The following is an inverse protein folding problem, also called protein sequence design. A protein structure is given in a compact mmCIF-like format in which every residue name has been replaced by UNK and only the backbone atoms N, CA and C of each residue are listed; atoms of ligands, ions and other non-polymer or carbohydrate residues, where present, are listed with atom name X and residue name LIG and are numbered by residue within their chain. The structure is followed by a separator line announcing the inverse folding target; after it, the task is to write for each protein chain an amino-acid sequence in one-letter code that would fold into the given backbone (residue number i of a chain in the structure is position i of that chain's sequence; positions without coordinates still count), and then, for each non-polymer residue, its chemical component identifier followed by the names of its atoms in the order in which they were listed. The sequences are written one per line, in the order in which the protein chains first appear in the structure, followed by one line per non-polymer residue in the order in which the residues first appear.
data_IF_643732043988
#
_entry.id   IF_643732043988
#
_cell.length_a   1.000
_cell.length_b   1.000
_cell.length_c   1.000
_cell.angle_alpha   90.00
_cell.angle_beta   90.00
_cell.angle_gamma   90.00
#
_symmetry.space_group_name_H-M   'P 1'
#
loop_
_entity.id
_entity.type
_entity.pdbx_description
1 polymer ?
#
# COMPACT_ATOMS: atom_id res chain seq x y z
N UNK A 1 4.22 -1.38 11.01
CA UNK A 1 4.84 -0.44 10.01
C UNK A 1 4.12 0.55 9.27
N UNK A 2 4.20 1.88 10.05
CA UNK A 2 3.67 3.30 9.63
C UNK A 2 3.19 3.02 8.43
N UNK A 3 2.11 3.18 7.66
CA UNK A 3 1.80 3.89 6.45
C UNK A 3 2.55 4.73 5.55
N UNK A 4 1.99 4.16 4.54
CA UNK A 4 1.89 5.16 3.37
C UNK A 4 -0.03 4.30 3.14
N UNK A 5 -0.82 4.67 3.33
CA UNK A 5 -1.48 5.93 2.56
C UNK A 5 -1.61 7.28 3.78
N UNK A 6 -2.28 8.27 2.98
CA UNK A 6 -2.64 9.63 4.18
C UNK A 6 -4.28 9.89 4.40
N UNK A 7 -5.12 8.68 3.82
CA UNK A 7 -6.50 8.44 4.22
C UNK A 7 -6.19 7.82 5.33
N UNK A 8 -6.75 8.01 6.91
CA UNK A 8 -7.61 7.33 7.52
C UNK A 8 -9.14 7.33 7.09
N UNK A 9 -9.56 6.61 6.06
CA UNK A 9 -10.95 6.82 5.64
C UNK A 9 -11.18 5.43 5.21
N UNK A 10 -12.22 4.87 5.59
CA UNK A 10 -12.43 3.24 5.18
C UNK A 10 -11.88 1.85 4.59
N UNK A 11 -11.49 1.70 5.93
CA UNK A 11 -11.26 0.26 6.54
C UNK A 11 -12.55 -0.60 7.12
N UNK A 12 -13.91 0.23 6.64
CA UNK A 12 -15.05 -0.69 7.25
C UNK A 12 -15.89 -1.73 5.65
N UNK A 13 -14.91 -2.53 5.66
CA UNK A 13 -15.30 -4.26 5.40
C UNK A 13 -15.18 -5.25 6.43
N UNK A 14 -13.82 -5.04 6.99
CA UNK A 14 -13.46 -5.70 8.37
C UNK A 14 -14.97 -5.89 9.57
N UNK A 15 -15.32 -4.47 9.90
CA UNK A 15 -16.20 -3.83 10.97
C UNK A 15 -17.81 -4.13 10.68
N UNK A 16 -17.97 -4.37 9.52
CA UNK A 16 -19.44 -4.70 8.89
C UNK A 16 -19.69 -5.90 9.15
N UNK A 17 -18.91 -6.79 8.71
CA UNK A 17 -19.10 -7.96 8.83
C UNK A 17 -18.84 -9.02 10.42
N UNK A 18 -18.55 -7.88 11.52
CA UNK A 18 -18.62 -8.37 13.06
C UNK A 18 -20.09 -7.68 13.24
N UNK A 19 -20.39 -6.69 12.42
CA UNK A 19 -22.03 -6.51 12.90
C UNK A 19 -22.84 -6.88 12.17
N UNK A 20 -22.68 -7.83 11.34
CA UNK A 20 -23.64 -8.69 10.77
C UNK A 20 -23.98 -10.19 11.76
N UNK A 21 -22.74 -10.27 12.36
CA UNK A 21 -22.46 -11.38 12.78
C UNK A 21 -23.01 -11.41 14.28
N UNK A 22 -23.23 -10.22 14.75
CA UNK A 22 -23.78 -9.47 16.33
C UNK A 22 -24.82 -8.97 16.37
N UNK A 23 -25.77 -8.53 15.40
CA UNK A 23 -26.98 -8.38 15.68
C UNK A 23 -27.89 -8.77 14.97
N UNK A 24 -27.81 -10.00 13.94
CA UNK A 24 -28.40 -11.11 12.75
C UNK A 24 -29.23 -12.43 13.51
N UNK A 25 -29.90 -11.97 14.19
CA UNK A 25 -30.90 -12.92 14.61
C UNK A 25 -32.24 -12.60 15.67
N UNK A 26 -32.84 -11.65 15.04
CA UNK A 26 -33.93 -11.80 15.49
C UNK A 26 -35.33 -10.55 14.30
N UNK A 27 -35.83 -11.33 13.47
CA UNK A 27 -37.07 -11.30 13.09
C UNK A 27 -37.70 -12.55 12.07
N UNK A 28 -38.78 -12.88 11.67
CA UNK A 28 -39.29 -13.85 11.37
C UNK A 28 -39.14 -15.25 11.52
N UNK A 29 -40.29 -15.93 11.93
CA UNK A 29 -41.76 -15.18 11.59
C UNK A 29 -42.70 -16.70 12.56
N UNK A 30 -43.65 -16.57 13.14
CA UNK A 30 -44.32 -16.97 13.11
C UNK A 30 -45.45 -17.96 12.04
N UNK A 31 -45.57 -18.97 12.98
CA UNK A 31 -46.21 -20.03 11.56
C UNK A 31 -46.12 -21.86 11.84
N UNK A 32 -46.58 -22.34 13.09
CA UNK A 32 -46.19 -23.54 13.93
C UNK A 32 -48.22 -23.49 14.28
N UNK A 33 -48.69 -23.95 13.17
CA UNK A 33 -50.08 -24.70 13.29
C UNK A 33 -50.57 -25.78 12.25
N UNK A 34 -50.63 -27.08 12.49
CA UNK A 34 -51.82 -27.99 12.33
C UNK A 34 -51.53 -28.54 10.99
N UNK A 35 -51.99 -30.06 10.41
CA UNK A 35 -52.56 -31.07 9.76
C UNK A 35 -51.63 -32.33 9.26
N UNK A 36 -52.30 -33.18 10.36
CA UNK A 36 -52.12 -34.34 9.89
C UNK A 36 -53.03 -34.82 8.23
N UNK A 37 -52.28 -35.58 7.04
CA UNK A 37 -52.85 -36.33 6.14
C UNK A 37 -52.21 -36.85 5.13
N UNK A 38 -51.99 -37.94 4.69
CA UNK A 38 -52.04 -39.20 4.15
C UNK A 38 -51.02 -38.77 2.92
N UNK A 39 -50.07 -39.68 3.14
CA UNK A 39 -50.26 -40.93 1.75
C UNK A 39 -49.97 -40.28 0.54
N UNK A 40 -49.09 -41.11 -0.30
CA UNK A 40 -48.62 -41.33 -2.06
C UNK A 40 -47.64 -40.05 -2.74
N UNK A 41 -46.46 -40.33 -3.01
CA UNK A 41 -46.21 -41.28 -4.57
C UNK A 41 -44.71 -40.66 -4.57
N UNK A 42 -44.05 -41.67 -4.88
CA UNK A 42 -42.29 -41.21 -5.34
C UNK A 42 -43.00 -41.46 -6.74
N UNK A 43 -42.77 -40.10 -7.39
CA UNK A 43 -42.14 -40.12 -8.88
C UNK A 43 -41.35 -38.74 -9.13
N UNK A 44 -40.71 -37.69 -7.96
CA UNK A 44 -40.77 -36.15 -8.57
C UNK A 44 -38.77 -36.51 -8.55
N UNK A 45 -38.06 -37.16 -7.76
CA UNK A 45 -36.44 -36.87 -7.35
C UNK A 45 -35.64 -37.29 -8.46
N UNK A 46 -35.37 -37.64 -9.57
CA UNK A 46 -34.47 -37.80 -10.35
C UNK A 46 -34.78 -36.27 -11.43
N UNK A 47 -35.42 -35.30 -11.09
CA UNK A 47 -35.01 -34.56 -12.11
C UNK A 47 -34.65 -33.31 -11.54
N UNK A 48 -34.63 -33.15 -10.07
CA UNK A 48 -34.27 -32.14 -9.33
C UNK A 48 -32.42 -32.13 -9.07
N UNK A 49 -32.03 -33.54 -8.85
CA UNK A 49 -30.66 -33.89 -8.79
C UNK A 49 -30.06 -33.41 -10.04
N UNK A 50 -30.46 -32.97 -11.15
CA UNK A 50 -29.40 -32.45 -11.91
C UNK A 50 -29.43 -31.00 -12.41
N UNK A 51 -30.33 -30.24 -11.96
CA UNK A 51 -29.83 -29.19 -11.31
C UNK A 51 -29.02 -28.41 -10.33
N UNK A 52 -28.77 -29.28 -9.59
CA UNK A 52 -27.80 -28.52 -8.44
C UNK A 52 -26.68 -29.22 -8.86
N UNK A 53 -26.04 -29.85 -9.59
CA UNK A 53 -25.02 -30.20 -10.28
C UNK A 53 -24.18 -29.00 -10.92
N UNK A 54 -25.67 -28.28 -11.84
CA UNK A 54 -24.64 -26.96 -12.43
C UNK A 54 -24.74 -25.82 -11.88
N UNK A 55 -25.04 -25.81 -10.35
CA UNK A 55 -24.86 -24.46 -9.48
C UNK A 55 -23.51 -25.03 -9.05
N UNK A 56 -22.88 -26.02 -8.72
CA UNK A 56 -22.03 -26.68 -8.32
C UNK A 56 -20.24 -26.08 -8.62
N UNK A 57 -20.22 -26.22 -10.39
CA UNK A 57 -19.10 -26.10 -11.10
C UNK A 57 -19.20 -24.35 -11.02
N UNK A 58 -19.94 -23.44 -10.67
CA UNK A 58 -19.93 -22.09 -10.81
C UNK A 58 -18.66 -21.57 -9.39
N UNK A 59 -19.45 -21.79 -8.39
CA UNK A 59 -19.12 -22.00 -7.15
C UNK A 59 -17.56 -21.98 -6.89
N UNK A 60 -16.94 -22.54 -7.50
CA UNK A 60 -14.98 -23.02 -7.14
C UNK A 60 -14.46 -21.72 -7.84
N UNK A 61 -15.01 -20.82 -8.58
CA UNK A 61 -13.88 -19.82 -9.13
C UNK A 61 -13.98 -18.40 -8.40
N UNK A 62 -15.00 -18.45 -8.01
CA UNK A 62 -15.07 -17.35 -6.64
C UNK A 62 -14.07 -17.55 -5.32
N UNK A 63 -13.71 -18.61 -4.84
CA UNK A 63 -12.52 -19.03 -3.73
C UNK A 63 -11.20 -18.93 -3.78
N UNK A 64 -11.20 -18.33 -5.02
CA UNK A 64 -9.46 -18.62 -5.26
C UNK A 64 -9.04 -16.88 -5.02
N UNK A 65 -9.59 -15.65 -4.92
CA UNK A 65 -9.32 -14.70 -4.57
C UNK A 65 -8.85 -14.63 -3.11
N UNK A 66 -9.67 -14.80 -2.23
CA UNK A 66 -9.26 -14.40 -0.84
C UNK A 66 -7.42 -15.06 -0.27
N UNK A 67 -7.42 -16.46 -0.82
CA UNK A 67 -6.28 -16.98 -0.20
C UNK A 67 -4.86 -16.50 -0.55
N UNK A 68 -4.59 -15.40 -2.04
CA UNK A 68 -4.19 -14.85 -2.70
C UNK A 68 -3.72 -13.57 -2.22
N UNK A 69 -4.78 -12.80 -1.26
CA UNK A 69 -5.07 -11.76 -0.51
C UNK A 69 -4.05 -11.49 0.64
N UNK A 70 -3.78 -12.87 1.72
CA UNK A 70 -3.44 -13.15 2.39
C UNK A 70 -2.01 -13.93 2.69
N UNK A 71 -1.59 -14.33 1.28
CA UNK A 71 -0.24 -14.73 1.08
C UNK A 71 0.95 -13.72 1.46
N UNK A 72 1.45 -14.07 1.99
CA UNK A 72 2.98 -13.47 2.55
C UNK A 72 3.81 -13.85 1.57
N UNK A 73 3.55 -14.09 0.43
CA UNK A 73 4.47 -14.18 -0.67
C UNK A 73 4.35 -13.62 -1.29
N UNK A 74 5.60 -12.71 -1.49
CA UNK A 74 6.21 -11.73 -2.36
C UNK A 74 5.96 -12.19 -3.63
N UNK A 75 5.54 -10.81 -4.62
CA UNK A 75 5.31 -11.17 -5.91
C UNK A 75 5.87 -10.52 -6.84
N UNK A 76 6.91 -11.05 -8.24
CA UNK A 76 7.45 -9.71 -9.11
C UNK A 76 6.53 -8.07 -8.92
N UNK A 77 7.30 -7.58 -9.67
CA UNK A 77 6.52 -6.14 -9.72
C UNK A 77 5.92 -6.03 -11.06
N UNK A 78 4.57 -5.53 -10.57
CA UNK A 78 3.34 -5.55 -11.92
C UNK A 78 3.96 -4.43 -12.94
N UNK A 79 4.63 -3.68 -12.77
CA UNK A 79 5.60 -2.80 -13.75
C UNK A 79 7.04 -2.56 -13.84
N UNK A 80 7.14 -2.81 -15.23
CA UNK A 80 9.30 -2.78 -15.92
C UNK A 80 9.67 -1.69 -14.80
N UNK A 81 10.73 -1.95 -14.05
CA UNK A 81 11.67 -1.23 -12.99
C UNK A 81 12.12 -0.30 -14.16
N UNK A 82 12.98 0.77 -13.57
CA UNK A 82 14.05 1.64 -14.97
C UNK A 82 15.21 0.86 -13.77
N UNK A 83 15.37 0.80 -12.79
CA UNK A 83 16.84 0.28 -12.50
C UNK A 83 16.29 -0.17 -11.38
N UNK A 84 17.24 -0.75 -10.34
CA UNK A 84 17.63 -1.51 -9.05
C UNK A 84 18.53 -1.41 -8.05
N UNK A 85 18.07 -1.48 -7.38
CA UNK A 85 19.12 -1.68 -6.21
C UNK A 85 19.91 -2.40 -5.80
N UNK A 86 20.93 -2.91 -5.49
CA UNK A 86 22.02 -4.34 -5.44
C UNK A 86 20.95 -5.31 -4.40
N UNK A 87 20.74 -4.89 -3.87
CA UNK A 87 19.40 -6.13 -3.52
C UNK A 87 18.54 -6.22 -4.63
N UNK A 88 18.41 -6.40 -5.87
CA UNK A 88 17.37 -6.14 -6.66
C UNK A 88 16.00 -5.67 -6.50
N UNK A 89 15.92 -4.87 -5.57
CA UNK A 89 14.87 -4.11 -5.35
C UNK A 89 14.37 -3.22 -6.58
N UNK A 90 13.33 -2.91 -6.54
CA UNK A 90 12.66 -2.08 -8.26
C UNK A 90 12.73 -0.69 -7.68
N UNK A 91 13.77 -0.01 -9.07
CA UNK A 91 13.54 1.50 -8.72
C UNK A 91 13.17 2.00 -10.09
N UNK A 92 12.40 3.08 -9.14
CA UNK A 92 11.50 3.82 -11.04
C UNK A 92 11.44 4.98 -10.47
N UNK A 93 11.69 5.57 -12.59
CA UNK A 93 12.01 7.25 -12.21
C UNK A 93 11.45 7.73 -13.22
N UNK A 94 10.68 9.37 -12.37
CA UNK A 94 10.29 9.69 -13.59
C UNK A 94 10.54 11.37 -13.32
N UNK A 95 10.32 12.26 -14.09
CA UNK A 95 10.67 14.11 -13.96
C UNK A 95 9.88 14.59 -12.52
N UNK A 96 11.26 14.94 -11.84
CA UNK A 96 10.62 15.13 -10.23
C UNK A 96 10.64 14.26 -9.15
N UNK A 97 10.48 12.53 -9.87
CA UNK A 97 10.27 11.67 -9.09
C UNK A 97 10.95 10.44 -9.01
N UNK A 98 11.27 10.00 -8.14
CA UNK A 98 12.12 8.57 -7.66
C UNK A 98 11.45 7.54 -6.39
N UNK A 99 11.00 6.45 -6.93
CA UNK A 99 10.55 5.53 -5.93
C UNK A 99 11.47 4.21 -5.73
N UNK A 100 11.70 3.82 -4.35
CA UNK A 100 12.53 2.09 -4.22
C UNK A 100 11.41 1.46 -3.17
N UNK A 101 11.04 0.60 -4.21
CA UNK A 101 10.06 -0.56 -4.00
C UNK A 101 8.99 -0.06 -4.71
N UNK A 102 7.88 -1.06 -4.98
CA UNK A 102 6.27 -1.64 -6.05
C UNK A 102 5.39 -1.97 -4.57
N UNK A 103 5.44 -1.68 -3.05
CA UNK A 103 4.13 -2.06 -2.90
C UNK A 103 3.12 -0.80 -3.52
N UNK A 104 1.75 -0.99 -3.23
CA UNK A 104 1.07 0.19 -3.47
C UNK A 104 1.22 1.40 -3.56
N UNK A 105 1.32 1.74 -2.18
CA UNK A 105 1.44 2.95 -1.49
C UNK A 105 2.60 3.79 -1.83
N UNK A 106 3.95 3.03 -2.18
CA UNK A 106 5.00 3.32 -2.91
C UNK A 106 4.32 4.03 -4.39
N UNK A 107 3.57 3.05 -4.81
CA UNK A 107 3.48 3.27 -5.80
C UNK A 107 2.17 4.77 -6.29
N UNK A 108 1.71 4.82 -5.49
CA UNK A 108 0.49 5.73 -5.52
C UNK A 108 1.10 6.69 -5.07
N UNK A 109 2.24 7.09 -4.32
CA UNK A 109 2.83 8.36 -4.02
C UNK A 109 3.74 8.89 -5.21
N UNK A 110 4.34 7.64 -6.20
CA UNK A 110 5.20 7.94 -7.38
C UNK A 110 4.03 8.26 -8.14
N UNK A 111 2.95 8.34 -8.74
CA UNK A 111 2.12 8.53 -9.70
C UNK A 111 1.38 9.72 -9.55
N UNK A 112 0.59 9.49 -8.07
CA UNK A 112 -0.65 10.75 -7.93
C UNK A 112 0.14 12.43 -6.97
N UNK A 113 1.37 12.35 -6.31
CA UNK A 113 1.53 13.31 -5.47
C UNK A 113 2.19 14.52 -6.51
N UNK A 114 1.91 15.58 -6.07
CA UNK A 114 1.96 16.94 -6.31
C UNK A 114 3.54 17.02 -6.28
N UNK A 115 4.14 16.99 -7.45
CA UNK A 115 5.61 17.76 -7.56
C UNK A 115 5.33 18.97 -6.92
N UNK A 116 6.79 18.90 -6.22
CA UNK A 116 7.57 20.59 -5.71
C UNK A 116 8.58 21.07 -6.58
N UNK A 117 7.72 22.01 -7.16
CA UNK A 117 8.80 22.48 -7.85
C UNK A 117 10.48 23.05 -7.70
N UNK A 118 11.12 22.56 -8.72
CA UNK A 118 12.50 22.63 -8.12
C UNK A 118 13.36 21.78 -7.55
N UNK A 119 12.42 20.78 -6.80
CA UNK A 119 12.44 19.18 -5.90
C UNK A 119 12.56 18.34 -6.97
N UNK A 120 13.89 17.47 -6.29
CA UNK A 120 13.49 16.12 -6.63
C UNK A 120 12.85 15.09 -5.45
N UNK A 121 11.91 14.37 -6.02
CA UNK A 121 11.31 13.70 -4.49
C UNK A 121 11.76 11.69 -4.93
N UNK A 122 11.84 11.87 -3.77
CA UNK A 122 12.59 10.32 -3.10
C UNK A 122 11.53 9.53 -2.30
N UNK A 123 10.46 8.67 -2.83
CA UNK A 123 9.87 7.93 -2.18
C UNK A 123 10.02 6.89 -1.93
N UNK A 124 10.10 6.02 -0.11
CA UNK A 124 10.46 5.11 -0.02
C UNK A 124 9.69 5.29 1.74
N UNK A 125 9.72 3.81 2.10
CA UNK A 125 8.91 3.94 3.20
C UNK A 125 10.19 4.20 4.40
N UNK A 126 9.58 4.99 5.58
CA UNK A 126 10.50 5.26 6.53
C UNK A 126 9.20 4.63 8.02
N UNK A 127 10.15 4.57 8.99
CA UNK A 127 9.58 3.82 10.04
C UNK A 127 10.06 4.65 11.45
N UNK A 128 8.89 4.38 12.37
CA UNK A 128 9.31 5.00 13.44
C UNK A 128 10.38 5.11 14.33
N UNK A 129 11.14 4.00 14.25
CA UNK A 129 12.44 3.49 14.48
C UNK A 129 13.78 4.12 13.86
N UNK A 130 13.05 4.85 12.31
CA UNK A 130 13.87 5.57 11.79
C UNK A 130 14.48 4.47 10.42
N UNK A 131 14.20 3.18 10.33
CA UNK A 131 14.34 2.45 9.36
C UNK A 131 14.07 2.55 7.79
N UNK A 132 14.87 3.11 6.92
CA UNK A 132 14.11 3.18 5.43
C UNK A 132 13.87 1.43 5.12
N UNK A 133 12.75 1.47 4.14
CA UNK A 133 11.54 0.26 3.72
C UNK A 133 11.43 0.17 2.16
N UNK A 134 12.31 -0.58 1.28
CA UNK A 134 11.45 -0.66 0.15
C UNK A 134 10.39 -1.61 0.45
N UNK A 135 9.30 -1.32 0.04
CA UNK A 135 7.62 -2.13 0.31
C UNK A 135 7.74 -2.78 -0.97
N UNK A 136 7.11 -4.07 -0.66
CA UNK A 136 6.79 -5.02 -1.63
C UNK A 136 5.39 -5.33 -1.83
N UNK A 137 5.17 -6.16 -2.83
CA UNK A 137 3.53 -6.51 -2.78
C UNK A 137 3.53 -7.99 -3.31
N UNK A 138 2.40 -8.49 -2.93
CA UNK A 138 2.13 -9.92 -2.98
C UNK A 138 1.20 -9.95 -4.32
N UNK A 139 0.90 -11.35 -4.84
CA UNK A 139 0.34 -11.48 -5.94
C UNK A 139 -1.38 -11.30 -6.22
N UNK A 140 -1.72 -10.74 -5.41
CA UNK A 140 -3.02 -9.61 -5.25
C UNK A 140 -2.51 -8.11 -5.32
N UNK A 141 -1.70 -7.85 -5.28
CA UNK A 141 -1.51 -6.65 -5.19
C UNK A 141 -1.42 -5.64 -3.91
N UNK A 142 -1.29 -6.69 -2.94
CA UNK A 142 -1.55 -5.86 -1.55
C UNK A 142 -0.10 -6.12 -1.04
N UNK A 143 0.35 -5.23 0.09
CA UNK A 143 2.04 -5.04 0.40
C UNK A 143 1.83 -6.41 1.70
N UNK A 144 2.97 -6.78 1.07
CA UNK A 144 3.53 -8.02 1.30
C UNK A 144 4.41 -8.06 2.43
N UNK A 145 5.01 -7.13 2.49
CA UNK A 145 6.13 -6.73 3.52
C UNK A 145 7.26 -5.81 2.92
N UNK A 146 8.48 -5.62 3.33
CA UNK A 146 9.69 -4.90 2.66
C UNK A 146 10.80 -4.91 2.92
N UNK A 147 11.84 -4.97 2.41
CA UNK A 147 13.32 -5.10 2.77
C UNK A 147 14.31 -3.77 3.50
N UNK A 148 15.09 -3.73 4.91
CA UNK A 148 15.61 -2.80 5.08
C UNK A 148 16.43 -2.23 4.26
N UNK A 149 16.41 -0.94 3.46
CA UNK A 149 17.57 -0.59 2.80
C UNK A 149 18.36 0.55 3.34
N UNK A 150 19.47 0.13 3.62
CA UNK A 150 20.74 1.22 3.99
C UNK A 150 20.81 2.29 2.93
N UNK A 151 20.73 3.91 4.26
CA UNK A 151 20.64 5.13 3.67
C UNK A 151 21.44 5.60 2.55
N UNK A 152 22.30 4.74 2.18
CA UNK A 152 23.83 4.85 1.47
C UNK A 152 23.21 4.17 0.00
N UNK A 153 22.56 3.29 0.49
CA UNK A 153 22.23 2.53 -1.31
C UNK A 153 21.10 3.48 -1.56
N UNK A 154 20.37 4.26 -0.89
CA UNK A 154 19.69 5.53 -1.17
C UNK A 154 19.55 6.83 -1.83
N UNK A 155 21.31 7.40 -1.42
CA UNK A 155 22.21 8.11 -1.84
C UNK A 155 22.67 7.65 -3.11
N UNK A 156 23.04 6.53 -3.29
CA UNK A 156 24.07 6.03 -4.84
C UNK A 156 22.60 6.04 -5.91
N UNK A 157 21.22 5.49 -5.07
CA UNK A 157 20.15 5.79 -6.22
C UNK A 157 19.88 7.38 -6.24
N UNK A 158 20.22 8.15 -5.77
CA UNK A 158 19.42 9.82 -5.90
C UNK A 158 20.86 9.99 -6.95
N UNK A 159 22.24 9.45 -6.81
CA UNK A 159 23.27 10.08 -7.85
C UNK A 159 23.39 9.22 -8.80
N UNK A 160 22.36 8.23 -8.97
CA UNK A 160 21.96 7.71 -10.41
C UNK A 160 20.60 8.05 -11.30
N UNK A 161 19.71 8.69 -10.33
CA UNK A 161 18.85 9.61 -11.06
C UNK A 161 19.14 10.24 -12.50
N UNK A 162 18.52 9.48 -13.52
CA UNK A 162 18.70 9.96 -14.97
C UNK A 162 18.30 11.42 -15.39
N UNK A 163 19.47 12.15 -15.35
CA UNK A 163 19.43 13.74 -15.48
C UNK A 163 19.02 14.38 -14.56
N UNK A 164 19.44 13.65 -13.39
CA UNK A 164 19.10 15.16 -11.69
C UNK A 164 20.74 15.47 -12.13
N UNK A 165 20.44 17.43 -11.35
CA UNK A 165 21.58 17.98 -11.40
C UNK A 165 22.05 18.45 -10.47
N UNK A 166 21.12 17.90 -9.41
CA UNK A 166 21.62 18.55 -7.87
C UNK A 166 20.58 19.64 -7.54
N UNK A 167 19.52 19.01 -7.70
CA UNK A 167 17.98 19.58 -7.57
C UNK A 167 17.87 19.25 -6.25
N UNK A 168 17.26 20.19 -5.14
CA UNK A 168 17.10 19.60 -3.51
C UNK A 168 16.60 18.35 -3.68
N UNK A 169 16.26 17.71 -2.53
CA UNK A 169 15.27 16.93 -2.31
C UNK A 169 14.84 16.64 -1.48
N UNK A 170 13.05 16.02 -1.88
CA UNK A 170 12.12 15.93 -1.01
C UNK A 170 11.62 14.39 -0.54
N UNK A 171 12.05 13.86 0.88
CA UNK A 171 11.60 12.78 1.36
C UNK A 171 10.27 12.85 1.13
N UNK A 172 9.19 12.29 0.12
CA UNK A 172 8.12 11.29 1.09
C UNK A 172 8.77 9.77 1.62
N UNK A 173 8.95 10.07 2.95
CA UNK A 173 9.74 9.07 3.65
C UNK A 173 9.03 9.30 4.98
N UNK A 174 7.93 8.82 5.68
CA UNK A 174 7.66 8.78 6.79
C UNK A 174 8.96 8.75 8.14
N UNK A 175 7.95 9.96 8.86
CA UNK A 175 9.02 10.21 9.58
C UNK A 175 10.88 10.74 9.73
N UNK A 176 11.47 10.66 8.48
CA UNK A 176 12.65 10.77 8.31
C UNK A 176 13.07 12.01 8.94
N UNK A 177 12.44 12.88 9.18
CA UNK A 177 13.30 14.18 9.66
C UNK A 177 12.87 14.29 11.08
N UNK A 178 12.12 13.01 11.57
CA UNK A 178 12.08 13.22 13.34
C UNK A 178 13.26 12.25 13.60
N UNK A 179 12.80 10.68 13.16
CA UNK A 179 13.58 9.50 13.72
C UNK A 179 14.96 9.41 13.16
N UNK A 180 15.11 10.04 12.17
CA UNK A 180 16.54 9.95 11.56
C UNK A 180 17.04 11.28 11.17
N UNK A 181 16.92 12.38 12.12
CA UNK A 181 17.14 13.61 11.84
C UNK A 181 19.37 13.20 11.52
N UNK A 182 19.97 12.36 11.73
CA UNK A 182 21.42 12.19 11.96
C UNK A 182 21.56 11.89 10.14
N UNK A 183 20.92 10.67 9.73
CA UNK A 183 20.71 10.53 8.53
C UNK A 183 20.58 10.98 7.61
N UNK A 184 19.28 11.97 7.80
CA UNK A 184 19.04 12.90 6.57
C UNK A 184 19.94 13.74 6.47
N UNK A 185 21.05 14.84 7.56
CA UNK A 185 21.61 15.50 7.57
C UNK A 185 22.93 15.01 7.17
N UNK A 186 23.42 13.64 7.04
CA UNK A 186 24.64 13.42 6.38
C UNK A 186 24.35 12.90 5.15
N UNK A 187 22.64 12.66 4.48
CA UNK A 187 22.32 12.95 3.17
C UNK A 187 22.34 14.53 2.22
N UNK A 188 22.11 15.65 3.63
CA UNK A 188 22.59 16.49 2.91
C UNK A 188 23.61 17.13 2.71
N UNK A 189 24.50 16.54 3.47
CA UNK A 189 26.21 17.13 3.56
C UNK A 189 26.69 15.99 2.34
N UNK A 190 26.58 14.76 2.15
CA UNK A 190 26.73 13.88 0.92
C UNK A 190 26.28 14.20 -0.40
N UNK A 191 25.01 14.71 -0.62
CA UNK A 191 24.39 15.23 -1.62
C UNK A 191 24.84 16.77 -2.27
N UNK A 192 25.09 17.67 -1.11
CA UNK A 192 25.59 18.78 -1.19
C UNK A 192 24.44 19.83 -1.33
N UNK A 193 23.38 19.45 -1.84
CA UNK A 193 21.78 19.65 -1.53
C UNK A 193 21.04 20.11 -0.22
N UNK A 194 20.30 20.84 -0.25
CA UNK A 194 18.99 20.84 1.35
C UNK A 194 18.08 19.16 0.53
N UNK A 195 17.99 18.77 2.01
CA UNK A 195 16.96 17.74 2.11
C UNK A 195 16.15 18.08 3.04
N UNK A 196 14.61 18.14 2.44
CA UNK A 196 13.65 18.44 2.90
C UNK A 196 12.65 16.76 3.72
N UNK A 197 12.75 16.98 4.33
CA UNK A 197 11.95 15.49 5.13
C UNK A 197 10.79 15.90 6.44
N UNK A 198 9.94 15.05 6.55
CA UNK A 198 8.82 15.05 6.93
C UNK A 198 9.23 14.79 8.44
N UNK A 199 8.43 15.20 9.61
CA UNK A 199 8.44 15.26 10.96
C UNK A 199 7.31 13.36 11.67
N UNK A 200 6.57 13.37 10.47
CA UNK A 200 5.77 12.32 10.61
C UNK A 200 5.55 11.50 9.79
N UNK A 201 4.21 10.59 9.51
CA UNK A 201 3.84 9.97 8.30
C UNK A 201 3.51 10.76 7.44
N UNK A 202 3.49 10.80 6.34
CA UNK A 202 3.45 11.20 4.96
C UNK A 202 3.37 10.99 3.84
N UNK A 203 2.11 11.49 3.03
CA UNK A 203 2.19 10.78 1.70
C UNK A 203 0.15 11.25 1.32
N UNK A 204 0.01 10.70 0.30
CA UNK A 204 -1.83 11.07 -0.35
C UNK A 204 -2.50 10.13 -0.37
N UNK A 205 -4.04 10.76 -0.28
CA UNK A 205 -5.26 10.23 -0.68
C UNK A 205 -4.73 8.40 -1.02
N UNK A 206 -5.27 7.54 -0.74
CA UNK A 206 -5.45 6.15 -1.58
C UNK A 206 -6.24 5.87 -2.46
N UNK A 207 -7.04 6.54 -2.98
CA UNK A 207 -7.98 6.80 -3.84
C UNK A 207 -8.15 8.35 -4.35
N UNK A 208 -8.75 8.31 -5.86
CA UNK A 208 -9.15 9.53 -6.48
C UNK A 208 -7.86 9.97 -7.58
N UNK A 209 -8.59 10.71 -8.39
CA UNK A 209 -7.55 11.23 -9.22
C UNK A 209 -6.58 12.51 -9.08
N UNK A 210 -5.40 12.67 -9.09
CA UNK A 210 -4.36 13.30 -8.63
C UNK A 210 -4.24 14.62 -9.58
N UNK A 211 -3.04 15.10 -9.41
CA UNK A 211 -2.45 15.63 -8.30
C UNK A 211 -2.85 15.64 -6.75
N UNK A 212 -2.72 15.35 -5.85
CA UNK A 212 -2.45 15.25 -4.24
C UNK A 212 -1.47 16.43 -3.84
N UNK A 213 -1.06 17.06 -2.89
CA UNK A 213 -0.24 17.45 -2.31
C UNK A 213 0.04 16.64 -1.12
N UNK A 214 1.00 16.22 -0.66
CA UNK A 214 1.31 15.63 -0.02
C UNK A 214 1.25 15.90 1.48
N UNK A 215 0.71 15.06 2.75
CA UNK A 215 0.19 15.49 3.70
C UNK A 215 1.04 14.77 4.92
N UNK A 216 1.10 15.44 5.72
CA UNK A 216 2.02 15.31 7.36
C UNK A 216 1.10 14.87 8.17
N UNK A 217 0.71 13.78 8.46
CA UNK A 217 -0.11 13.59 9.67
C UNK A 217 0.20 14.39 11.05
N UNK A 218 -0.92 14.65 12.14
CA UNK A 218 -0.98 14.64 13.51
C UNK A 218 -0.05 16.12 13.44
N UNK A 219 -0.30 17.11 12.69
CA UNK A 219 0.21 18.28 12.54
C UNK A 219 2.07 18.17 12.72
N UNK A 220 2.37 16.75 11.79
CA UNK A 220 3.94 16.83 11.50
C UNK A 220 4.31 17.94 10.78
N UNK A 221 5.58 18.16 10.67
CA UNK A 221 6.02 19.41 9.52
C UNK A 221 7.07 19.09 8.67
N UNK A 222 7.17 19.97 7.68
CA UNK A 222 8.18 19.69 6.99
C UNK A 222 9.75 20.48 8.10
N UNK A 223 10.83 19.54 7.84
CA UNK A 223 12.23 20.10 8.28
C UNK A 223 13.34 20.23 7.35
N UNK A 224 13.99 20.74 7.02
CA UNK A 224 14.86 20.97 5.57
C UNK A 224 16.23 21.07 6.78
N UNK A 225 17.37 20.58 6.23
CA UNK A 225 18.68 19.85 6.51
C UNK A 225 19.41 20.84 5.42
N UNK A 226 20.30 21.70 5.40
CA UNK A 226 20.80 22.21 4.68
C UNK A 226 22.18 21.72 4.68
N UNK A 227 22.98 21.26 3.87
CA UNK A 227 24.66 21.01 3.86
C UNK A 227 25.44 22.12 4.48
N UNK A 228 26.32 21.43 5.42
CA UNK A 228 27.02 21.52 6.33
C UNK A 228 28.25 21.29 5.67
N UNK A 229 29.58 22.14 5.47
CA UNK A 229 30.93 21.93 5.67
C UNK A 229 31.60 21.60 6.61
#
# INVERSE_FOLDING_TARGET
MDCIPATKGFTSLAKLGKLWKAGGLKALGAGFMGGIGGGLKNLGNSVRALKDVRYLTFSMMGKSRWWKADSPHVSPPTRTADDALPSDIPVYHKEGATAIGYDPATLRNFDVAERLPGYQDVIIHGTRDGRMLAGEANRAGLRAGGHTVNPNHVLDTINRIPGYNGEPIRMLTCHSGAAQPHVIQDMANSLGVPVKAPTNAVGVPSFGEGPFTPHIRDEGVWLTFLPMA
#
